data_IF_503966667940
#
_entry.id   IF_503966667940
#
_cell.length_a   1.000
_cell.length_b   1.000
_cell.length_c   1.000
_cell.angle_alpha   90.00
_cell.angle_beta   90.00
_cell.angle_gamma   90.00
#
_symmetry.space_group_name_H-M   'P 1'
#
loop_
_entity.id
_entity.type
_entity.pdbx_description
1 polymer ?
#
# COMPACT_ATOMS: atom_id res chain seq x y z
N UNK A 1 70.60 11.13 27.68
CA UNK A 1 70.15 9.11 27.28
C UNK A 1 70.46 8.61 28.49
N UNK A 2 69.81 8.77 29.65
CA UNK A 2 68.88 7.93 30.34
C UNK A 2 67.62 6.60 30.12
N UNK A 3 67.99 5.33 29.93
CA UNK A 3 66.76 4.43 29.13
C UNK A 3 65.88 4.31 29.98
N UNK A 4 64.95 4.36 29.68
CA UNK A 4 63.34 3.50 30.49
C UNK A 4 63.70 2.70 31.12
N UNK A 5 64.35 1.57 31.20
CA UNK A 5 64.38 0.11 31.32
C UNK A 5 64.98 0.27 32.96
N UNK A 6 65.60 1.26 33.57
CA UNK A 6 65.60 1.53 35.04
C UNK A 6 65.06 1.60 36.13
N UNK A 7 63.68 1.87 35.77
CA UNK A 7 62.59 1.90 36.80
C UNK A 7 61.57 1.27 37.45
N UNK A 8 61.95 -0.36 36.66
CA UNK A 8 61.56 -0.87 37.70
C UNK A 8 61.57 -2.36 37.89
N UNK A 9 62.86 -2.52 38.28
CA UNK A 9 63.18 -3.36 38.61
C UNK A 9 62.75 -3.70 40.54
N UNK A 10 61.90 -4.27 40.88
CA UNK A 10 62.22 -5.94 41.99
C UNK A 10 60.78 -5.51 42.75
N UNK A 11 60.07 -6.69 42.13
CA UNK A 11 59.44 -7.27 43.18
C UNK A 11 58.70 -8.79 42.79
N UNK A 12 59.76 -9.92 43.19
CA UNK A 12 59.18 -10.97 43.40
C UNK A 12 57.93 -11.97 42.49
N UNK A 13 58.34 -13.23 41.48
CA UNK A 13 57.73 -13.90 41.60
C UNK A 13 57.26 -14.76 43.15
N UNK A 14 55.86 -14.39 42.68
CA UNK A 14 55.32 -15.48 43.91
C UNK A 14 53.92 -16.15 43.38
N UNK A 15 54.22 -17.09 42.73
CA UNK A 15 52.78 -18.00 42.73
C UNK A 15 51.40 -17.72 43.00
N UNK A 16 50.89 -17.56 42.17
CA UNK A 16 49.52 -17.79 42.47
C UNK A 16 48.58 -17.68 40.86
N UNK A 17 48.96 -18.41 39.95
CA UNK A 17 48.27 -18.22 38.40
C UNK A 17 46.90 -18.72 38.64
N UNK A 18 46.49 -19.00 39.72
CA UNK A 18 45.03 -19.39 39.98
C UNK A 18 44.28 -18.37 40.25
N UNK A 19 44.39 -17.58 41.03
CA UNK A 19 44.14 -16.40 41.95
C UNK A 19 43.71 -15.25 40.38
N UNK A 20 44.68 -14.80 39.65
CA UNK A 20 44.86 -14.36 38.87
C UNK A 20 43.28 -14.54 37.18
N UNK A 21 43.25 -15.72 37.17
CA UNK A 21 42.33 -16.51 35.98
C UNK A 21 40.96 -16.14 36.71
N UNK A 22 40.59 -16.03 37.76
CA UNK A 22 39.54 -15.86 38.63
C UNK A 22 38.96 -14.30 38.64
N UNK A 23 40.36 -13.26 38.82
CA UNK A 23 39.53 -12.06 39.04
C UNK A 23 39.56 -11.46 37.68
N UNK A 24 40.18 -11.67 36.62
CA UNK A 24 40.02 -11.47 35.76
C UNK A 24 38.65 -11.72 34.70
N UNK A 25 38.07 -13.28 35.05
CA UNK A 25 36.75 -13.62 34.31
C UNK A 25 35.55 -12.86 35.21
N UNK A 26 35.60 -12.58 36.75
CA UNK A 26 35.30 -11.72 37.24
C UNK A 26 34.66 -9.99 36.62
N UNK A 27 36.28 -9.51 36.49
CA UNK A 27 36.46 -8.03 35.59
C UNK A 27 35.89 -8.62 34.31
N UNK A 28 36.16 -9.12 33.28
CA UNK A 28 35.08 -8.76 31.92
C UNK A 28 33.60 -9.40 31.88
N UNK A 29 33.26 -9.97 33.04
CA UNK A 29 31.86 -9.49 33.45
C UNK A 29 31.34 -8.93 33.62
N UNK A 30 31.83 -8.11 34.71
CA UNK A 30 31.23 -6.19 34.95
C UNK A 30 30.81 -5.64 33.84
N UNK A 31 32.74 -5.93 32.66
CA UNK A 31 32.81 -4.97 31.79
C UNK A 31 31.54 -5.01 30.62
N UNK A 32 31.74 -6.27 30.40
CA UNK A 32 30.62 -6.82 29.13
C UNK A 32 28.93 -6.25 29.95
N UNK A 33 28.49 -6.13 31.21
CA UNK A 33 27.29 -5.92 31.92
C UNK A 33 27.17 -4.27 31.80
N UNK A 34 28.60 -3.64 31.22
CA UNK A 34 28.34 -2.13 31.59
C UNK A 34 28.45 -1.33 30.25
N UNK A 35 28.97 -2.37 29.56
CA UNK A 35 29.35 -2.01 27.73
C UNK A 35 28.71 -2.66 26.38
N UNK A 36 28.72 -4.06 26.77
CA UNK A 36 28.32 -5.00 25.80
C UNK A 36 29.25 -5.76 25.38
N UNK A 37 29.35 -6.99 24.93
CA UNK A 37 29.74 -7.94 24.39
C UNK A 37 30.91 -8.05 23.95
N UNK A 38 31.85 -8.12 23.71
CA UNK A 38 33.03 -8.24 22.39
C UNK A 38 32.94 -8.52 21.55
N UNK A 39 32.91 -8.03 20.33
CA UNK A 39 32.90 -8.79 19.12
C UNK A 39 34.21 -9.52 18.63
N UNK A 40 33.75 -11.00 18.73
CA UNK A 40 34.97 -12.28 18.34
C UNK A 40 35.13 -11.60 17.11
N UNK A 41 36.44 -11.22 16.83
CA UNK A 41 37.40 -11.41 15.45
C UNK A 41 37.10 -13.08 15.03
N UNK A 42 36.53 -13.17 13.86
CA UNK A 42 36.84 -14.02 13.23
C UNK A 42 37.73 -14.11 12.35
N UNK A 43 38.92 -15.32 12.08
CA UNK A 43 40.12 -15.24 11.79
C UNK A 43 39.34 -15.31 10.82
N UNK A 44 39.41 -14.45 9.28
CA UNK A 44 38.91 -15.11 8.28
C UNK A 44 39.51 -16.39 7.24
N UNK A 45 39.13 -17.14 6.96
CA UNK A 45 39.56 -17.84 5.67
C UNK A 45 40.48 -17.04 4.38
N UNK A 46 41.59 -17.72 4.02
CA UNK A 46 41.99 -17.34 2.69
C UNK A 46 40.61 -17.14 1.34
N UNK A 47 40.97 -15.72 1.01
CA UNK A 47 39.98 -15.08 0.07
C UNK A 47 40.33 -16.15 -1.41
N UNK A 48 40.68 -16.96 -1.53
CA UNK A 48 41.26 -17.34 -2.73
C UNK A 48 39.68 -18.73 -2.74
N UNK A 49 39.24 -19.15 -1.78
CA UNK A 49 38.53 -20.24 -2.07
C UNK A 49 36.61 -19.88 -2.54
N UNK A 50 36.69 -18.36 -2.20
CA UNK A 50 35.42 -18.08 -2.54
C UNK A 50 35.04 -17.84 -4.02
N UNK A 51 36.19 -17.28 -4.55
CA UNK A 51 36.40 -17.26 -6.21
C UNK A 51 36.35 -18.92 -6.65
N UNK A 52 36.60 -19.57 -5.95
CA UNK A 52 36.19 -21.53 -6.68
C UNK A 52 34.70 -21.48 -6.51
N UNK A 53 34.33 -20.96 -4.93
CA UNK A 53 33.19 -21.54 -4.67
C UNK A 53 32.13 -20.92 -6.18
N UNK A 54 32.19 -19.72 -6.60
CA UNK A 54 31.78 -18.88 -7.17
C UNK A 54 31.48 -19.16 -8.50
N UNK A 55 32.41 -19.69 -9.00
CA UNK A 55 32.40 -20.41 -10.56
C UNK A 55 32.08 -21.61 -10.21
N UNK A 56 32.32 -22.21 -9.45
CA UNK A 56 31.29 -23.53 -9.37
C UNK A 56 29.23 -23.47 -8.96
N UNK A 57 29.45 -22.04 -8.15
CA UNK A 57 27.97 -22.01 -8.49
C UNK A 57 27.41 -21.66 -9.47
N UNK A 58 28.07 -20.92 -10.95
CA UNK A 58 27.68 -20.21 -11.94
C UNK A 58 27.91 -21.42 -12.52
N UNK A 59 28.79 -22.37 -12.80
CA UNK A 59 28.33 -23.76 -13.45
C UNK A 59 27.31 -24.43 -13.30
N UNK A 60 26.99 -24.30 -11.87
CA UNK A 60 26.20 -25.70 -11.58
C UNK A 60 24.81 -24.45 -12.29
N UNK A 61 24.70 -23.77 -12.23
CA UNK A 61 23.56 -22.89 -12.45
C UNK A 61 23.54 -22.77 -14.24
N UNK A 62 24.48 -22.55 -14.79
CA UNK A 62 24.44 -23.21 -15.96
C UNK A 62 24.41 -24.51 -16.54
N UNK A 63 24.11 -25.74 -15.79
CA UNK A 63 23.97 -26.74 -16.12
C UNK A 63 22.70 -26.99 -15.51
N UNK A 64 21.95 -26.45 -14.93
CA UNK A 64 20.29 -26.65 -14.91
C UNK A 64 19.76 -25.25 -15.36
N UNK A 65 20.14 -24.70 -16.14
CA UNK A 65 19.17 -23.92 -17.51
C UNK A 65 18.86 -24.63 -18.08
N UNK A 66 18.19 -25.21 -17.98
CA UNK A 66 16.90 -25.53 -19.26
C UNK A 66 16.57 -24.71 -20.00
N UNK A 67 16.37 -24.72 -21.19
CA UNK A 67 15.54 -23.78 -22.79
C UNK A 67 14.10 -23.79 -22.13
N UNK A 68 13.49 -22.89 -22.16
CA UNK A 68 12.13 -22.94 -22.37
C UNK A 68 11.15 -23.13 -23.57
N UNK A 69 10.94 -24.42 -23.65
CA UNK A 69 9.55 -24.64 -25.05
C UNK A 69 8.63 -24.38 -24.88
N UNK A 70 8.33 -23.50 -25.84
CA UNK A 70 7.13 -23.40 -25.92
C UNK A 70 6.58 -24.25 -27.10
N UNK A 71 5.16 -25.02 -26.10
CA UNK A 71 3.97 -25.22 -27.18
C UNK A 71 3.41 -26.59 -26.24
N UNK A 72 2.59 -26.80 -26.16
CA UNK A 72 0.94 -27.83 -26.02
C UNK A 72 0.54 -28.08 -24.77
N UNK A 73 -0.32 -27.39 -24.20
CA UNK A 73 -1.80 -27.77 -23.53
C UNK A 73 -1.68 -29.16 -22.65
N UNK A 74 -1.89 -29.11 -21.15
CA UNK A 74 -2.28 -30.01 -20.38
C UNK A 74 -2.69 -29.48 -18.75
N UNK A 75 -3.40 -29.91 -18.47
CA UNK A 75 -4.50 -28.71 -17.04
C UNK A 75 -3.69 -29.15 -16.14
N UNK A 76 -3.87 -27.98 -15.13
CA UNK A 76 -3.18 -27.57 -13.93
C UNK A 76 -3.42 -28.35 -12.62
N UNK A 77 -2.46 -28.69 -11.19
CA UNK A 77 -2.74 -28.73 -9.94
C UNK A 77 -2.75 -27.42 -9.57
N UNK A 78 -3.88 -26.86 -8.83
CA UNK A 78 -4.20 -26.16 -7.96
C UNK A 78 -3.18 -26.10 -6.57
N UNK A 79 -2.26 -25.05 -6.57
CA UNK A 79 -1.30 -24.30 -5.14
C UNK A 79 -2.08 -23.26 -4.97
N UNK A 80 -1.84 -22.81 -3.76
CA UNK A 80 -2.35 -21.74 -2.91
C UNK A 80 -1.67 -20.07 -3.37
N UNK A 81 -2.83 -19.39 -3.39
CA UNK A 81 -2.39 -18.05 -4.01
C UNK A 81 -1.22 -17.56 -2.80
N UNK A 82 0.27 -17.33 -2.99
CA UNK A 82 1.04 -16.47 -1.87
C UNK A 82 1.29 -15.45 -2.73
N UNK A 83 0.77 -13.90 -1.83
CA UNK A 83 0.22 -13.33 -2.38
C UNK A 83 2.05 -12.74 -2.86
N UNK A 84 1.68 -11.96 -4.32
CA UNK A 84 3.00 -11.65 -4.50
C UNK A 84 3.76 -10.19 -3.95
N UNK A 85 4.51 -10.34 -3.18
CA UNK A 85 5.55 -9.48 -2.95
C UNK A 85 5.89 -9.15 -4.68
N UNK A 86 5.74 -7.73 -4.54
CA UNK A 86 6.37 -7.38 -5.46
C UNK A 86 8.46 -6.99 -5.65
N UNK A 87 8.45 -8.21 -6.43
CA UNK A 87 10.16 -8.16 -5.99
C UNK A 87 10.51 -7.23 -7.16
N UNK A 88 11.06 -6.05 -6.89
CA UNK A 88 10.85 -5.05 -7.19
C UNK A 88 12.68 -4.91 -8.49
N UNK A 89 11.58 -5.65 -9.89
CA UNK A 89 12.88 -6.27 -10.79
C UNK A 89 13.57 -5.42 -11.69
N UNK A 90 13.16 -3.20 -11.39
CA UNK A 90 13.60 -2.39 -11.68
C UNK A 90 14.74 -2.01 -10.71
N UNK A 91 15.34 -2.57 -10.05
CA UNK A 91 16.45 -2.33 -9.35
C UNK A 91 17.47 -3.38 -9.72
N UNK A 92 17.03 -4.87 -10.01
CA UNK A 92 17.89 -5.77 -10.50
C UNK A 92 18.65 -5.62 -11.92
N UNK A 93 18.02 -4.68 -12.79
CA UNK A 93 18.39 -3.90 -14.15
C UNK A 93 19.39 -3.05 -14.19
N UNK A 94 18.91 -2.06 -13.32
CA UNK A 94 20.38 -1.11 -12.57
C UNK A 94 21.61 -1.86 -12.70
N UNK A 95 21.30 -2.33 -11.08
CA UNK A 95 22.59 -2.85 -10.88
C UNK A 95 23.83 -3.89 -12.09
N UNK A 96 22.69 -4.68 -12.43
CA UNK A 96 23.34 -5.29 -13.87
C UNK A 96 23.81 -4.48 -14.87
N UNK A 97 23.72 -3.43 -15.27
CA UNK A 97 23.95 -2.38 -16.30
C UNK A 97 25.44 -1.11 -15.85
N UNK A 98 24.70 -1.31 -14.65
CA UNK A 98 26.40 -0.43 -13.91
C UNK A 98 26.70 -1.30 -13.19
N UNK A 99 26.88 -2.84 -13.42
CA UNK A 99 28.23 -3.30 -13.34
C UNK A 99 28.60 -3.73 -14.49
N UNK A 100 28.18 -3.75 -15.62
CA UNK A 100 28.61 -3.71 -16.76
C UNK A 100 29.84 -2.77 -17.35
N UNK A 101 29.25 -1.32 -16.62
CA UNK A 101 29.89 -0.02 -17.05
C UNK A 101 31.44 0.01 -16.18
N UNK A 102 31.29 -0.86 -14.44
CA UNK A 102 32.83 -1.09 -14.08
C UNK A 102 33.56 -1.99 -14.21
N UNK A 103 32.62 -3.33 -14.75
CA UNK A 103 33.98 -4.18 -15.45
C UNK A 103 34.51 -4.08 -16.91
N UNK A 104 34.59 -3.21 -17.23
CA UNK A 104 35.59 -2.73 -18.79
C UNK A 104 36.10 -2.20 -18.13
N UNK A 105 36.48 -1.52 -17.31
CA UNK A 105 37.46 -0.48 -16.43
C UNK A 105 39.26 -1.36 -16.22
N UNK A 106 38.80 -2.63 -15.67
CA UNK A 106 39.21 -3.69 -15.04
C UNK A 106 40.40 -4.25 -15.73
N UNK A 107 40.34 -4.96 -17.18
CA UNK A 107 41.16 -6.66 -17.38
C UNK A 107 41.02 -6.20 -18.70
N UNK A 108 42.35 -5.75 -19.45
CA UNK A 108 42.51 -6.64 -20.52
C UNK A 108 44.38 -5.55 -21.01
N UNK A 109 45.04 -5.67 -19.82
CA UNK A 109 46.42 -5.03 -19.99
C UNK A 109 47.35 -6.15 -20.49
N UNK A 110 47.29 -7.45 -20.88
CA UNK A 110 48.16 -8.36 -20.71
C UNK A 110 48.31 -9.41 -22.07
N UNK A 111 49.01 -8.72 -23.03
CA UNK A 111 49.75 -9.97 -23.66
C UNK A 111 48.86 -10.09 -24.92
N UNK A 112 49.30 -9.71 -26.13
CA UNK A 112 49.93 -10.12 -27.66
C UNK A 112 50.41 -8.77 -28.64
N UNK A 113 51.37 -8.69 -28.45
CA UNK A 113 52.10 -7.75 -29.06
C UNK A 113 53.04 -8.24 -29.86
N UNK A 114 53.22 -8.70 -30.93
CA UNK A 114 53.65 -8.76 -32.44
C UNK A 114 53.50 -7.59 -33.40
N UNK A 115 53.86 -6.57 -33.34
CA UNK A 115 53.59 -5.73 -34.48
C UNK A 115 52.76 -4.46 -34.76
N UNK A 116 52.03 -3.99 -33.18
CA UNK A 116 51.25 -3.03 -33.67
C UNK A 116 51.59 -1.39 -33.33
N UNK A 117 51.48 -0.34 -33.73
CA UNK A 117 52.30 0.93 -33.78
C UNK A 117 51.27 0.94 -32.50
N UNK A 118 51.80 2.08 -31.38
CA UNK A 118 51.52 2.81 -30.28
C UNK A 118 50.17 3.81 -30.60
N UNK A 119 49.92 4.19 -31.58
CA UNK A 119 48.83 4.72 -31.98
C UNK A 119 48.09 3.32 -32.46
N UNK A 120 47.84 2.77 -32.96
CA UNK A 120 47.20 1.74 -33.01
C UNK A 120 46.62 1.26 -31.61
N UNK A 121 47.19 1.16 -30.86
CA UNK A 121 47.14 0.34 -29.54
C UNK A 121 46.06 1.11 -28.69
N UNK A 122 46.42 2.89 -28.95
CA UNK A 122 45.58 4.00 -28.44
C UNK A 122 44.43 3.70 -29.28
N UNK A 123 44.12 3.64 -30.00
CA UNK A 123 43.15 3.49 -31.10
C UNK A 123 42.15 2.45 -30.59
N UNK A 124 42.62 1.43 -30.19
CA UNK A 124 41.85 0.38 -30.09
C UNK A 124 41.36 0.90 -28.83
N UNK A 125 42.12 1.19 -27.51
CA UNK A 125 41.56 2.04 -26.44
C UNK A 125 40.66 2.80 -26.26
N UNK A 126 41.07 4.25 -27.39
CA UNK A 126 39.68 4.77 -27.70
C UNK A 126 38.30 4.28 -28.25
N UNK A 127 38.48 3.11 -28.88
CA UNK A 127 37.10 2.75 -29.52
C UNK A 127 36.20 1.63 -28.65
N UNK A 128 37.36 1.15 -27.02
CA UNK A 128 36.43 0.36 -26.03
C UNK A 128 36.09 1.54 -25.69
N UNK A 129 36.44 2.99 -25.10
CA UNK A 129 36.05 3.51 -24.09
C UNK A 129 34.70 4.40 -24.82
N UNK A 130 34.72 4.63 -26.50
CA UNK A 130 33.48 5.08 -27.09
C UNK A 130 32.41 3.84 -27.15
N UNK A 131 32.52 2.84 -27.00
CA UNK A 131 31.75 2.20 -27.11
C UNK A 131 31.40 1.87 -25.34
N UNK A 132 31.85 2.25 -24.72
CA UNK A 132 31.63 2.51 -22.95
C UNK A 132 30.65 3.34 -22.91
N UNK A 133 30.98 4.88 -23.71
CA UNK A 133 30.64 6.01 -23.29
C UNK A 133 29.38 5.95 -23.99
N UNK A 134 29.06 5.40 -24.92
CA UNK A 134 27.84 4.80 -25.63
C UNK A 134 26.68 4.39 -25.50
N UNK A 135 27.39 3.36 -24.60
CA UNK A 135 26.40 2.10 -23.41
C UNK A 135 25.73 2.94 -22.46
N UNK A 136 27.05 4.30 -21.88
CA UNK A 136 26.40 5.30 -20.40
C UNK A 136 25.41 5.98 -20.93
N UNK A 137 25.69 6.82 -22.17
CA UNK A 137 24.65 7.59 -22.94
C UNK A 137 23.33 7.39 -22.91
N UNK A 138 23.29 5.89 -23.67
CA UNK A 138 21.80 4.89 -23.44
C UNK A 138 21.10 4.54 -22.15
N UNK A 139 22.21 4.38 -21.75
CA UNK A 139 21.64 4.22 -19.94
C UNK A 139 20.61 5.62 -19.46
N UNK A 140 21.51 6.12 -19.59
CA UNK A 140 21.24 7.87 -19.12
C UNK A 140 19.55 8.26 -19.53
N UNK A 141 19.57 7.63 -21.33
CA UNK A 141 18.49 7.86 -21.57
C UNK A 141 17.25 7.20 -21.53
N UNK A 142 17.44 5.21 -21.21
CA UNK A 142 16.29 5.16 -20.70
C UNK A 142 15.80 5.60 -19.54
N UNK A 143 16.92 5.68 -18.64
CA UNK A 143 16.24 6.50 -17.26
C UNK A 143 15.62 7.91 -17.21
N UNK A 144 15.95 8.49 -18.13
CA UNK A 144 14.73 10.26 -18.13
C UNK A 144 13.46 9.59 -19.10
N UNK A 145 13.68 8.20 -19.94
CA UNK A 145 12.26 7.78 -20.31
C UNK A 145 11.74 7.04 -19.48
N UNK A 146 12.22 6.73 -18.19
CA UNK A 146 11.31 5.78 -17.59
C UNK A 146 10.74 7.17 -16.04
N UNK A 147 11.56 8.40 -16.12
CA UNK A 147 11.46 9.51 -15.18
C UNK A 147 9.91 10.01 -16.17
N UNK A 148 10.14 10.39 -17.21
CA UNK A 148 8.60 10.64 -18.15
C UNK A 148 7.59 9.72 -17.83
N UNK A 149 7.77 8.58 -17.93
CA UNK A 149 6.62 7.32 -17.87
C UNK A 149 6.23 7.37 -16.08
N UNK A 150 6.98 7.43 -15.05
CA UNK A 150 6.68 7.52 -13.68
C UNK A 150 5.99 9.18 -13.74
N UNK A 151 6.24 10.46 -13.99
CA UNK A 151 6.20 11.71 -14.27
C UNK A 151 4.21 11.48 -14.85
N UNK A 152 4.20 11.00 -15.94
CA UNK A 152 2.82 10.32 -16.46
C UNK A 152 1.77 9.84 -16.05
N UNK A 153 2.43 8.86 -15.36
CA UNK A 153 1.52 7.92 -14.40
C UNK A 153 0.96 8.26 -13.02
N UNK A 154 1.54 9.28 -12.22
CA UNK A 154 1.27 10.01 -11.03
C UNK A 154 0.86 10.73 -11.49
N UNK A 155 0.52 11.84 -12.37
CA UNK A 155 -0.13 12.61 -12.81
C UNK A 155 -1.65 11.95 -13.71
N UNK A 156 -1.88 11.09 -13.64
CA UNK A 156 -3.03 9.68 -14.11
C UNK A 156 -3.48 10.07 -12.93
N UNK A 157 -2.82 9.15 -11.92
CA UNK A 157 -3.22 8.62 -10.54
C UNK A 157 -3.88 9.94 -9.59
N UNK A 158 -3.51 11.05 -9.49
CA UNK A 158 -3.64 12.20 -9.55
C UNK A 158 -5.20 12.93 -9.36
N UNK A 159 -5.02 12.67 -11.20
CA UNK A 159 -6.40 13.14 -11.72
C UNK A 159 -7.80 12.42 -11.68
N UNK A 160 -7.54 10.81 -11.25
CA UNK A 160 -8.36 9.84 -10.89
C UNK A 160 -8.94 9.99 -10.03
N UNK A 161 -8.09 10.59 -8.67
CA UNK A 161 -8.84 10.58 -7.46
C UNK A 161 -10.12 11.70 -7.35
N UNK A 162 -9.35 12.51 -7.81
CA UNK A 162 -10.36 14.29 -7.79
C UNK A 162 -11.97 13.87 -7.92
N UNK A 163 -12.31 13.21 -8.76
CA UNK A 163 -13.86 13.20 -9.12
C UNK A 163 -14.18 12.74 -7.13
N UNK A 164 -13.74 11.50 -7.20
CA UNK A 164 -13.89 10.87 -5.82
C UNK A 164 -13.71 11.29 -4.98
N UNK A 165 -13.22 12.22 -4.22
CA UNK A 165 -12.31 13.30 -3.43
C UNK A 165 -13.59 14.26 -3.41
N UNK A 166 -14.62 14.71 -4.45
CA UNK A 166 -15.15 15.41 -4.57
C UNK A 166 -17.13 15.16 -4.66
N UNK A 167 -17.13 13.65 -4.13
CA UNK A 167 -18.41 12.88 -4.12
C UNK A 167 -18.77 12.67 -2.66
N UNK A 168 -17.57 12.34 -1.56
CA UNK A 168 -17.44 12.00 -0.65
C UNK A 168 -16.94 13.61 0.48
N UNK A 169 -17.74 14.36 -0.34
CA UNK A 169 -18.04 15.51 0.81
C UNK A 169 -18.43 15.18 1.67
N UNK A 170 -18.71 15.71 2.98
CA UNK A 170 -20.21 15.67 4.12
C UNK A 170 -19.89 14.43 4.55
N UNK A 171 -19.36 13.25 4.01
CA UNK A 171 -19.50 11.88 4.44
C UNK A 171 -18.92 11.35 4.90
N UNK A 172 -17.05 12.02 5.58
CA UNK A 172 -16.41 11.23 5.77
C UNK A 172 -15.62 12.64 6.81
N UNK A 173 -14.46 12.36 7.24
CA UNK A 173 -13.60 13.48 8.06
C UNK A 173 -13.19 14.56 7.17
N UNK A 174 -14.03 15.21 7.25
CA UNK A 174 -13.22 16.27 6.45
C UNK A 174 -11.70 16.70 6.66
N UNK A 175 -11.35 16.51 7.74
CA UNK A 175 -9.70 17.70 7.73
C UNK A 175 -9.18 16.43 6.90
N UNK A 176 -9.34 15.03 6.78
CA UNK A 176 -8.57 14.05 6.33
C UNK A 176 -8.51 14.30 4.87
N UNK A 177 -10.20 14.40 4.23
CA UNK A 177 -10.40 14.72 3.28
C UNK A 177 -9.80 15.63 2.53
N UNK A 178 -9.72 16.84 3.18
CA UNK A 178 -9.03 18.32 2.83
C UNK A 178 -7.40 18.25 2.59
N UNK A 179 -6.67 17.53 3.46
CA UNK A 179 -5.35 17.01 3.47
C UNK A 179 -5.26 15.95 2.15
N UNK A 180 -5.82 15.06 1.66
CA UNK A 180 -6.27 14.20 0.50
C UNK A 180 -6.34 15.09 -1.05
N UNK A 181 -7.26 16.18 -0.41
CA UNK A 181 -7.24 17.00 -1.61
C UNK A 181 -5.75 18.40 -1.84
N UNK A 182 -5.30 18.50 -0.88
CA UNK A 182 -4.05 19.15 -0.63
C UNK A 182 -2.68 18.16 -1.24
N UNK A 183 -3.23 17.10 -1.25
CA UNK A 183 -2.00 16.37 -1.53
C UNK A 183 -1.85 16.19 -2.81
N UNK A 184 -3.40 16.10 -3.57
CA UNK A 184 -3.51 15.90 -5.23
C UNK A 184 -2.76 17.25 -5.67
N UNK A 185 -3.14 18.45 -4.84
CA UNK A 185 -2.69 20.26 -5.50
C UNK A 185 -0.90 19.77 -5.70
N UNK A 186 -0.26 19.21 -4.15
CA UNK A 186 0.78 19.01 -4.02
C UNK A 186 1.85 17.77 -4.72
N UNK A 187 0.95 17.04 -5.26
CA UNK A 187 1.92 16.07 -6.29
C UNK A 187 1.96 16.82 -7.73
N UNK A 188 0.47 17.39 -7.94
CA UNK A 188 0.74 18.25 -9.26
C UNK A 188 1.93 19.13 -9.15
N UNK A 189 1.68 20.22 -8.39
CA UNK A 189 2.77 21.16 -8.23
C UNK A 189 4.15 20.40 -7.97
N UNK A 190 4.63 19.49 -7.11
CA UNK A 190 5.76 18.83 -7.44
C UNK A 190 6.36 18.57 -8.76
N UNK A 191 5.06 17.22 -9.50
CA UNK A 191 5.41 16.84 -10.74
C UNK A 191 6.22 18.45 -11.38
N UNK A 192 5.09 19.30 -11.67
CA UNK A 192 5.95 20.62 -12.25
C UNK A 192 6.82 20.92 -12.16
N UNK A 193 7.40 20.98 -11.20
CA UNK A 193 8.76 21.46 -10.71
C UNK A 193 9.83 20.34 -10.84
N UNK A 194 9.59 19.37 -11.09
CA UNK A 194 10.36 18.17 -11.66
C UNK A 194 11.18 18.29 -12.90
N UNK A 195 12.65 19.19 -13.00
CA UNK A 195 13.47 19.71 -14.28
C UNK A 195 14.01 18.30 -14.89
N UNK A 196 13.93 18.01 -15.71
CA UNK A 196 14.12 16.54 -16.30
C UNK A 196 15.91 17.64 -16.75
N UNK A 197 16.76 15.92 -16.53
CA UNK A 197 17.88 16.19 -16.64
C UNK A 197 18.23 16.55 -18.00
N UNK A 198 19.40 17.26 -17.96
CA UNK A 198 20.16 18.17 -19.64
C UNK A 198 20.66 16.90 -20.40
N UNK A 199 19.84 16.10 -21.01
CA UNK A 199 20.49 15.43 -21.73
C UNK A 199 21.61 16.11 -22.84
N UNK A 200 23.13 14.99 -22.93
CA UNK A 200 24.37 15.78 -23.80
C UNK A 200 23.92 15.22 -25.06
N UNK A 201 24.38 15.74 -26.27
CA UNK A 201 24.67 15.47 -27.74
C UNK A 201 25.02 14.55 -27.84
N UNK A 202 24.63 13.03 -28.34
CA UNK A 202 25.58 11.82 -28.57
C UNK A 202 26.42 11.94 -29.22
N UNK A 203 27.85 11.25 -28.54
CA UNK A 203 29.56 11.80 -28.54
C UNK A 203 29.23 11.21 -30.73
N UNK A 204 30.14 11.82 -31.58
CA UNK A 204 30.68 11.14 -32.25
C UNK A 204 32.15 11.61 -32.27
N UNK A 205 32.83 10.68 -32.84
CA UNK A 205 34.14 10.98 -33.19
C UNK A 205 34.62 11.78 -34.30
N UNK A 206 35.33 12.53 -34.07
CA UNK A 206 35.64 13.81 -35.07
C UNK A 206 36.38 13.26 -36.57
N UNK A 207 35.06 13.54 -37.38
CA UNK A 207 35.63 12.68 -38.94
C UNK A 207 37.13 13.22 -39.75
N UNK A 208 37.76 13.79 -39.33
CA UNK A 208 39.16 14.30 -39.16
C UNK A 208 40.12 13.81 -38.47
N UNK A 209 40.30 12.65 -37.07
CA UNK A 209 40.93 12.69 -36.59
C UNK A 209 41.89 11.86 -37.27
N UNK A 210 43.36 12.26 -37.45
CA UNK A 210 44.48 11.26 -37.97
C UNK A 210 44.92 10.24 -36.61
N UNK A 211 44.11 8.69 -37.30
CA UNK A 211 44.15 7.74 -36.68
C UNK A 211 45.69 7.46 -36.26
N UNK A 212 46.43 8.05 -36.88
CA UNK A 212 48.04 7.43 -37.21
C UNK A 212 49.18 8.46 -35.98
N UNK A 213 48.60 9.01 -36.01
CA UNK A 213 49.49 10.32 -34.87
C UNK A 213 48.67 9.92 -33.47
N UNK A 214 50.18 9.36 -33.03
CA UNK A 214 49.03 8.94 -31.03
C UNK A 214 49.04 10.47 -30.16
N UNK A 215 49.47 11.72 -30.64
CA UNK A 215 49.08 12.38 -29.75
C UNK A 215 47.64 13.08 -30.31
N UNK A 216 47.12 12.84 -31.74
CA UNK A 216 46.00 13.25 -31.63
C UNK A 216 44.65 12.48 -31.41
N UNK A 217 45.26 10.97 -31.05
CA UNK A 217 44.38 9.85 -30.52
C UNK A 217 44.10 9.82 -29.02
N UNK A 218 45.18 10.28 -28.21
CA UNK A 218 45.51 10.39 -27.31
C UNK A 218 44.77 12.00 -26.58
N UNK A 219 44.65 13.35 -27.32
CA UNK A 219 43.78 14.29 -26.69
C UNK A 219 42.35 13.34 -27.36
N UNK A 220 41.98 12.41 -28.38
CA UNK A 220 40.86 12.33 -28.10
C UNK A 220 40.21 11.26 -26.79
N UNK A 221 41.12 10.66 -26.22
CA UNK A 221 41.04 9.54 -25.64
C UNK A 221 40.51 10.49 -24.23
N UNK A 222 41.18 11.79 -24.30
CA UNK A 222 40.90 12.83 -23.04
C UNK A 222 39.82 13.26 -23.33
N UNK A 223 39.29 13.71 -24.24
CA UNK A 223 37.63 13.91 -24.62
C UNK A 223 36.61 13.06 -24.38
N UNK A 224 37.04 12.04 -24.16
CA UNK A 224 36.16 10.49 -23.97
C UNK A 224 36.03 10.35 -22.72
N UNK A 225 36.79 10.33 -21.57
CA UNK A 225 37.12 10.36 -20.38
C UNK A 225 36.40 11.46 -19.73
N UNK A 226 36.54 12.64 -20.39
CA UNK A 226 36.08 13.87 -19.61
C UNK A 226 34.12 13.83 -19.47
N UNK A 227 33.87 13.51 -20.60
CA UNK A 227 32.40 12.57 -21.07
C UNK A 227 32.38 11.81 -20.20
N UNK A 228 32.72 10.67 -20.33
CA UNK A 228 32.73 9.54 -19.06
C UNK A 228 32.47 10.14 -18.11
N UNK A 229 33.19 10.82 -16.91
CA UNK A 229 32.63 11.46 -15.95
C UNK A 229 31.78 12.36 -16.00
N UNK A 230 31.08 12.94 -17.31
CA UNK A 230 30.18 13.78 -17.23
C UNK A 230 28.71 13.21 -17.33
N UNK A 231 28.90 11.65 -18.04
CA UNK A 231 28.06 10.67 -17.93
C UNK A 231 27.57 9.92 -16.39
N UNK A 232 28.62 9.70 -15.42
CA UNK A 232 28.93 9.90 -13.79
C UNK A 232 27.99 10.41 -13.28
N UNK A 233 28.18 11.98 -13.33
CA UNK A 233 27.29 13.04 -12.67
C UNK A 233 25.54 12.65 -13.80
N UNK A 234 25.80 12.77 -14.83
CA UNK A 234 24.06 12.71 -15.36
C UNK A 234 23.04 11.38 -14.86
N UNK A 235 24.01 10.37 -14.47
CA UNK A 235 23.44 8.97 -13.74
C UNK A 235 23.22 9.04 -12.11
N UNK A 236 23.64 10.29 -11.77
CA UNK A 236 23.12 10.93 -10.27
C UNK A 236 22.03 11.61 -10.55
N UNK A 237 22.32 12.34 -11.11
CA UNK A 237 21.22 13.66 -11.64
C UNK A 237 19.78 12.58 -11.97
N UNK A 238 19.75 11.51 -12.84
CA UNK A 238 18.89 10.82 -13.22
C UNK A 238 17.98 10.46 -11.73
N UNK A 239 19.02 9.56 -11.21
CA UNK A 239 18.65 9.04 -9.74
C UNK A 239 17.60 9.71 -8.71
N UNK A 240 18.83 11.21 -8.47
CA UNK A 240 17.81 11.94 -7.74
C UNK A 240 16.59 12.68 -8.38
N UNK A 241 16.57 13.03 -9.55
CA UNK A 241 15.63 13.18 -10.02
C UNK A 241 14.08 12.09 -9.79
N UNK A 242 13.97 10.78 -10.39
CA UNK A 242 13.80 10.15 -10.23
C UNK A 242 13.16 10.00 -8.98
N UNK A 243 14.44 9.80 -7.61
CA UNK A 243 13.88 9.63 -6.05
C UNK A 243 13.04 10.64 -5.78
N UNK A 244 13.21 11.76 -6.28
CA UNK A 244 12.18 13.12 -6.21
C UNK A 244 10.50 12.46 -6.56
N UNK A 245 10.40 12.54 -7.66
CA UNK A 245 8.90 11.66 -8.23
C UNK A 245 8.50 10.79 -7.47
N UNK A 246 9.49 9.63 -7.20
CA UNK A 246 8.59 8.46 -6.02
C UNK A 246 8.23 9.23 -4.83
N UNK A 247 9.06 10.18 -4.19
CA UNK A 247 8.77 10.19 -2.76
C UNK A 247 7.70 11.22 -2.76
N UNK A 248 7.25 11.96 -4.01
CA UNK A 248 6.03 13.06 -4.12
C UNK A 248 4.73 11.57 -4.10
N UNK A 249 4.86 11.10 -4.86
CA UNK A 249 4.13 9.96 -5.16
C UNK A 249 3.81 9.11 -4.10
N UNK A 250 4.62 8.80 -3.13
CA UNK A 250 4.43 7.90 -1.95
C UNK A 250 3.63 8.66 -0.76
N UNK A 251 4.22 10.37 -0.85
CA UNK A 251 3.64 10.84 -0.02
C UNK A 251 1.69 11.18 -0.43
N UNK A 252 1.72 11.11 -1.64
CA UNK A 252 0.07 11.16 -2.20
C UNK A 252 -0.40 9.58 -1.77
N UNK A 253 0.18 8.61 -1.85
CA UNK A 253 -0.24 7.38 -1.41
C UNK A 253 -0.37 7.52 0.05
N UNK A 254 0.26 7.96 0.99
CA UNK A 254 0.06 8.14 2.49
C UNK A 254 -0.97 8.94 2.44
N UNK A 255 -1.36 9.89 1.97
CA UNK A 255 -2.80 10.85 2.26
C UNK A 255 -3.61 10.25 1.95
N UNK A 256 -3.51 9.66 0.93
CA UNK A 256 -4.68 8.53 0.52
C UNK A 256 -5.43 7.53 1.68
N UNK A 257 -4.16 7.11 1.65
CA UNK A 257 -4.25 5.86 2.78
C UNK A 257 -4.75 6.28 4.29
N UNK A 258 -4.27 7.91 4.62
CA UNK A 258 -4.84 8.21 6.01
C UNK A 258 -6.18 8.64 5.76
N UNK A 259 -6.88 9.05 4.94
CA UNK A 259 -8.15 8.85 4.57
C UNK A 259 -9.45 7.98 4.39
N UNK A 260 -8.66 6.66 3.84
CA UNK A 260 -9.33 5.77 3.42
C UNK A 260 -9.50 5.02 5.00
N UNK A 261 -8.14 5.26 5.84
CA UNK A 261 -8.35 4.70 7.29
C UNK A 261 -9.21 5.13 8.17
N UNK A 262 -9.73 6.43 7.56
CA UNK A 262 -10.99 7.36 8.72
C UNK A 262 -12.51 6.84 8.02
N UNK A 263 -12.51 6.06 6.86
CA UNK A 263 -13.98 5.33 6.76
C UNK A 263 -14.68 4.68 7.29
N UNK A 264 -14.31 4.06 8.19
CA UNK A 264 -14.93 2.93 9.11
C UNK A 264 -15.36 3.58 10.45
N UNK A 265 -14.49 4.91 10.98
CA UNK A 265 -15.31 5.38 11.93
C UNK A 265 -16.06 6.28 11.68
N UNK A 266 -15.84 6.95 9.68
CA UNK A 266 -17.37 8.18 9.78
C UNK A 266 -18.65 7.17 9.78
N UNK A 267 -18.31 5.94 8.74
CA UNK A 267 -19.62 4.72 8.89
C UNK A 267 -20.15 4.41 10.17
N UNK A 268 -19.18 4.12 11.08
CA UNK A 268 -19.86 3.94 12.53
C UNK A 268 -20.61 4.80 13.10
N UNK A 269 -20.37 6.56 12.97
CA UNK A 269 -21.03 7.32 13.10
C UNK A 269 -22.42 7.30 12.43
N UNK A 270 -22.37 7.21 11.46
CA UNK A 270 -23.50 7.71 10.25
C UNK A 270 -24.64 6.22 11.35
N UNK A 271 -23.95 5.02 11.56
CA UNK A 271 -24.92 3.56 12.14
C UNK A 271 -25.55 3.96 13.12
N UNK A 272 -24.68 4.82 14.18
CA UNK A 272 -25.39 5.70 15.34
C UNK A 272 -26.42 6.13 15.40
N UNK A 273 -26.55 7.36 14.65
CA UNK A 273 -27.35 8.23 14.64
C UNK A 273 -28.68 7.60 13.62
N UNK A 274 -28.11 6.93 12.32
CA UNK A 274 -29.46 6.36 11.78
C UNK A 274 -30.18 4.96 11.97
N UNK A 275 -29.29 4.56 13.33
CA UNK A 275 -29.79 2.98 13.43
C UNK A 275 -31.25 2.22 13.61
N UNK A 276 -32.19 3.20 13.46
CA UNK A 276 -33.22 2.78 12.98
C UNK A 276 -33.76 1.93 11.51
N UNK A 277 -32.54 2.25 10.92
CA UNK A 277 -32.46 1.60 9.44
C UNK A 277 -32.65 -0.11 9.68
N UNK A 278 -33.15 -0.41 8.37
CA UNK A 278 -32.84 -1.83 8.22
C UNK A 278 -31.38 -2.33 8.47
N UNK A 279 -31.19 -3.50 9.30
CA UNK A 279 -29.81 -4.29 8.87
C UNK A 279 -29.41 -4.44 7.83
N UNK A 280 -29.63 -4.48 6.75
CA UNK A 280 -29.24 -5.05 5.62
C UNK A 280 -28.65 -3.44 5.15
N UNK A 281 -29.06 -2.53 5.16
CA UNK A 281 -28.50 -0.77 5.09
C UNK A 281 -27.17 -0.62 5.57
N UNK A 282 -27.46 -0.61 7.27
CA UNK A 282 -26.31 -0.98 8.07
C UNK A 282 -25.18 -1.54 7.77
N UNK A 283 -25.41 -3.06 7.60
CA UNK A 283 -24.64 -3.77 6.98
C UNK A 283 -23.55 -3.43 5.33
N UNK A 284 -24.51 -3.04 4.76
CA UNK A 284 -24.10 -2.60 3.52
C UNK A 284 -22.90 -1.27 3.49
N UNK A 285 -23.47 0.16 4.47
CA UNK A 285 -22.55 0.88 4.77
C UNK A 285 -21.23 0.59 5.62
N UNK A 286 -21.33 -0.24 6.48
CA UNK A 286 -20.00 -1.11 7.18
C UNK A 286 -18.83 -1.55 5.90
N UNK A 287 -20.01 -2.32 5.05
CA UNK A 287 -18.89 -3.22 4.25
C UNK A 287 -18.29 -2.03 3.30
N UNK A 288 -19.15 -1.31 2.78
CA UNK A 288 -18.78 -0.58 1.92
C UNK A 288 -16.97 0.41 2.52
N UNK A 289 -17.57 1.50 3.49
CA UNK A 289 -16.42 1.67 4.42
C UNK A 289 -15.18 0.65 4.29
N UNK A 290 -15.19 -0.20 5.24
CA UNK A 290 -14.35 -1.58 4.94
C UNK A 290 -13.81 -1.94 3.68
N UNK A 291 -14.15 -1.51 2.45
CA UNK A 291 -13.94 -1.92 1.39
C UNK A 291 -12.99 -0.75 1.05
N UNK A 292 -12.57 0.48 1.58
CA UNK A 292 -11.51 1.65 1.09
C UNK A 292 -10.29 1.45 1.77
N UNK A 293 -10.45 1.18 2.24
CA UNK A 293 -8.51 0.90 3.26
C UNK A 293 -8.47 -0.93 2.77
N UNK A 294 -9.12 -1.69 2.49
CA UNK A 294 -8.50 -3.29 1.92
C UNK A 294 -8.27 -2.90 0.30
N UNK A 295 -8.93 -1.80 -0.26
CA UNK A 295 -8.75 -1.64 -1.85
C UNK A 295 -7.03 -0.77 -1.61
N UNK A 296 -7.10 0.08 -1.05
CA UNK A 296 -5.86 0.53 -0.52
C UNK A 296 -4.50 -0.32 -0.22
N UNK A 297 -4.76 -1.02 0.55
CA UNK A 297 -4.09 -2.54 0.97
C UNK A 297 -3.23 -3.20 -0.21
N UNK A 298 -4.47 -3.37 -1.25
CA UNK A 298 -4.16 -4.22 -2.37
C UNK A 298 -2.97 -3.48 -3.22
N UNK A 299 -2.96 -1.78 -2.87
CA UNK A 299 -1.83 -1.38 -3.78
C UNK A 299 -2.74 -0.18 -4.68
N UNK A 300 -4.22 -0.41 -4.51
CA UNK A 300 -5.15 0.55 -5.21
C UNK A 300 -5.08 1.93 -4.32
N UNK A 301 -6.14 2.87 -5.06
CA UNK A 301 -6.48 4.25 -4.11
C UNK A 301 -7.93 4.12 -3.64
N UNK A 302 -8.60 3.10 -3.68
CA UNK A 302 -9.94 3.67 -3.26
C UNK A 302 -11.00 3.98 -4.00
N UNK A 303 -10.74 4.36 -5.35
CA UNK A 303 -11.20 5.44 -6.07
C UNK A 303 -12.28 4.97 -6.32
N UNK A 304 -13.09 3.78 -6.39
CA UNK A 304 -13.89 2.90 -7.04
C UNK A 304 -15.13 2.80 -6.06
N UNK A 305 -14.60 2.18 -4.47
CA UNK A 305 -15.20 2.52 -3.36
C UNK A 305 -15.48 3.76 -2.91
N UNK A 306 -14.48 4.54 -2.64
CA UNK A 306 -14.84 5.78 -2.10
C UNK A 306 -16.30 6.67 -2.89
N UNK A 307 -16.14 6.00 -4.74
CA UNK A 307 -17.13 6.77 -5.14
C UNK A 307 -18.33 6.08 -4.60
N UNK A 308 -18.35 5.15 -4.15
CA UNK A 308 -19.72 4.04 -4.12
C UNK A 308 -20.23 4.68 -3.18
N UNK A 309 -19.52 4.64 -1.95
CA UNK A 309 -20.02 4.51 -0.12
C UNK A 309 -21.00 6.24 0.00
N UNK A 310 -21.20 7.21 -0.67
CA UNK A 310 -22.08 8.31 -0.40
C UNK A 310 -23.94 7.89 -1.20
N UNK A 311 -23.77 7.05 -1.88
CA UNK A 311 -24.99 6.51 -2.24
C UNK A 311 -25.23 5.03 -0.87
N UNK A 312 -24.93 4.60 -0.76
CA UNK A 312 -25.07 3.40 0.50
C UNK A 312 -25.56 4.71 2.00
N UNK A 313 -24.73 5.51 2.00
CA UNK A 313 -24.79 6.58 3.48
C UNK A 313 -26.52 6.93 3.25
N UNK A 314 -26.89 7.54 1.98
CA UNK A 314 -28.11 8.12 1.56
C UNK A 314 -29.08 7.54 1.49
N UNK A 315 -28.59 5.83 0.92
CA UNK A 315 -30.15 5.37 0.93
C UNK A 315 -29.91 4.61 2.68
N UNK A 316 -29.50 4.62 3.53
CA UNK A 316 -29.30 4.48 5.36
C UNK A 316 -29.46 5.16 5.69
N UNK A 317 -29.86 6.68 5.46
CA UNK A 317 -30.58 7.94 6.21
C UNK A 317 -31.88 7.90 5.57
N UNK A 318 -32.68 7.63 4.24
CA UNK A 318 -33.39 6.96 3.95
C UNK A 318 -34.56 6.33 4.28
N UNK A 319 -33.93 5.22 4.94
CA UNK A 319 -34.68 4.13 5.36
C UNK A 319 -35.00 4.05 6.71
N UNK A 320 -33.97 5.01 7.78
CA UNK A 320 -34.08 5.07 8.81
C UNK A 320 -35.38 6.25 9.28
N UNK A 321 -35.32 7.31 7.98
CA UNK A 321 -36.89 7.93 8.13
C UNK A 321 -38.00 7.81 8.11
N UNK A 322 -38.03 6.68 6.95
CA UNK A 322 -39.06 5.71 7.04
C UNK A 322 -39.58 4.24 8.03
N UNK A 323 -38.39 4.09 8.51
CA UNK A 323 -38.61 3.49 9.46
C UNK A 323 -39.36 4.22 11.20
N UNK A 324 -38.94 5.47 11.44
CA UNK A 324 -39.01 6.30 12.25
C UNK A 324 -40.67 6.61 12.09
N UNK A 325 -41.32 6.64 10.43
CA UNK A 325 -42.97 7.02 10.20
C UNK A 325 -43.56 6.29 10.44
N UNK A 326 -42.72 4.66 10.17
CA UNK A 326 -43.77 3.24 10.55
C UNK A 326 -43.77 3.09 11.97
N UNK A 327 -43.19 3.56 12.99
CA UNK A 327 -42.79 3.36 14.50
C UNK A 327 -44.14 4.60 14.98
N UNK A 328 -44.45 5.62 13.97
CA UNK A 328 -45.12 6.59 14.62
C UNK A 328 -46.40 6.34 14.05
N UNK A 329 -46.30 6.38 12.81
CA UNK A 329 -47.96 5.98 12.53
C UNK A 329 -48.59 4.54 13.19
N UNK A 330 -47.44 3.34 13.74
CA UNK A 330 -48.02 2.99 14.48
C UNK A 330 -48.81 2.62 16.17
N UNK A 331 -47.95 4.04 16.72
CA UNK A 331 -48.25 4.38 17.48
C UNK A 331 -49.74 5.64 17.81
N UNK A 332 -49.23 5.86 16.67
CA UNK A 332 -51.09 7.19 16.30
C UNK A 332 -51.98 5.74 16.38
N UNK A 333 -51.98 4.69 15.25
CA UNK A 333 -53.09 3.63 15.47
C UNK A 333 -53.08 3.28 16.42
N UNK A 334 -52.38 2.61 17.58
CA UNK A 334 -52.67 1.99 18.78
C UNK A 334 -53.45 2.92 19.51
N UNK A 335 -53.06 4.64 19.47
CA UNK A 335 -54.08 5.41 20.67
C UNK A 335 -55.33 5.70 20.48
N UNK A 336 -55.71 5.50 19.03
CA UNK A 336 -56.83 5.98 18.27
C UNK A 336 -57.81 4.69 18.48
N UNK A 337 -57.07 3.63 18.60
CA UNK A 337 -57.90 2.29 19.05
C UNK A 337 -57.85 2.03 20.73
N UNK A 338 -56.78 2.29 21.19
CA UNK A 338 -57.60 2.88 22.97
C UNK A 338 -58.49 3.82 23.04
N UNK A 339 -58.56 4.99 22.41
CA UNK A 339 -59.62 5.82 22.48
C UNK A 339 -61.09 5.36 22.37
N UNK A 340 -61.38 4.25 21.18
CA UNK A 340 -62.22 3.76 20.83
C UNK A 340 -63.18 2.32 21.58
N UNK A 341 -62.05 1.63 22.44
CA UNK A 341 -61.92 0.85 23.19
C UNK A 341 -62.63 1.56 24.69
N UNK A 342 -61.96 2.52 24.74
CA UNK A 342 -62.38 3.39 25.96
C UNK A 342 -64.05 4.02 26.22
N UNK A 343 -64.75 3.79 25.05
CA UNK A 343 -65.76 4.22 25.10
C UNK A 343 -66.98 3.59 24.41
N UNK A 344 -66.68 2.26 24.77
CA UNK A 344 -67.87 1.21 24.67
C UNK A 344 -68.46 0.82 26.36
N UNK A 345 -68.02 1.34 27.01
CA UNK A 345 -68.21 0.83 28.68
C UNK A 345 -69.09 1.07 29.34
N UNK A 346 -70.42 1.82 29.22
CA UNK A 346 -71.45 1.55 29.83
C UNK A 346 -73.11 1.60 29.62
N UNK A 347 -73.23 0.17 28.68
CA UNK A 347 -75.03 -0.14 28.31
C UNK A 347 -75.19 -0.88 29.40
N UNK A 348 -76.33 -0.48 30.35
CA UNK A 348 -76.76 -0.43 31.79
C UNK A 348 -77.86 -1.83 31.30
N UNK A 349 -77.79 -3.39 31.24
CA UNK A 349 -78.44 -3.90 31.18
C UNK A 349 -79.87 -4.12 32.41
N UNK A 350 -81.18 -3.51 31.59
CA UNK A 350 -82.52 -3.86 31.89
C UNK A 350 -83.04 -2.87 33.42
N UNK A 351 -84.25 -2.30 32.98
CA UNK A 351 -85.33 -2.26 33.31
C UNK A 351 -86.38 -1.47 32.58
N UNK A 352 -87.40 -2.77 32.27
CA UNK A 352 -88.63 -2.49 31.91
C UNK A 352 -89.47 -1.93 32.84
N UNK A 353 -90.73 -1.43 32.34
CA UNK A 353 -91.77 -0.65 33.23
C UNK A 353 -91.99 1.03 33.06
N UNK A 354 -92.64 1.17 32.72
CA UNK A 354 -93.23 2.72 32.25
C UNK A 354 -93.51 3.59 33.55
N UNK A 355 -93.99 4.81 33.75
CA UNK A 355 -94.48 5.67 33.91
C UNK A 355 -94.07 7.01 34.15
N UNK A 356 -94.77 8.28 33.52
CA UNK A 356 -95.47 9.39 33.56
C UNK A 356 -94.36 10.24 34.70
N UNK A 357 -94.21 11.00 34.00
CA UNK A 357 -94.21 12.67 34.98
C UNK A 357 -92.84 13.29 35.89
N UNK A 358 -91.81 14.26 35.08
CA UNK A 358 -92.19 15.76 35.32
C UNK A 358 -91.33 16.01 36.39
N UNK A 359 -90.19 17.23 36.12
CA UNK A 359 -90.01 18.50 37.41
C UNK A 359 -88.69 17.80 37.52
N UNK A 360 -88.20 19.01 37.08
CA UNK A 360 -86.49 19.92 37.23
C UNK A 360 -86.21 20.00 38.64
N UNK A 361 -84.83 20.68 38.66
CA UNK A 361 -84.39 20.96 39.61
C UNK A 361 -83.22 19.97 40.51
N UNK A 362 -81.92 20.19 40.62
CA UNK A 362 -80.52 19.44 41.54
C UNK A 362 -79.26 20.24 40.87
N UNK A 363 -78.89 21.21 41.41
CA UNK A 363 -78.76 21.18 42.83
C UNK A 363 -77.03 20.57 42.95
N UNK A 364 -76.29 21.04 42.96
CA UNK A 364 -74.94 21.81 43.67
C UNK A 364 -73.91 20.16 43.75
N UNK A 365 -72.43 20.17 43.60
CA UNK A 365 -71.80 20.31 44.17
C UNK A 365 -70.22 19.34 43.18
N UNK A 366 -69.38 20.14 43.32
CA UNK A 366 -67.84 20.19 43.06
C UNK A 366 -67.49 20.21 44.29
N UNK A 367 -66.29 19.26 44.94
CA UNK A 367 -64.77 19.78 44.53
C UNK A 367 -63.51 18.65 44.32
N UNK A 368 -62.46 19.21 43.98
CA UNK A 368 -61.09 18.41 43.34
C UNK A 368 -60.37 18.58 42.14
N UNK A 369 -59.74 19.48 42.65
CA UNK A 369 -58.20 20.41 42.21
C UNK A 369 -57.21 19.17 41.20
N UNK A 370 -56.81 19.87 40.77
CA UNK A 370 -55.89 19.98 39.58
C UNK A 370 -54.49 19.60 40.78
N UNK A 371 -53.55 18.95 40.47
CA UNK A 371 -52.15 19.40 40.20
C UNK A 371 -51.54 18.99 39.21
N UNK A 372 -50.51 19.66 38.43
CA UNK A 372 -49.87 20.14 38.13
C UNK A 372 -48.07 18.79 37.47
N UNK A 373 -47.69 19.75 37.21
CA UNK A 373 -46.07 19.72 36.94
C UNK A 373 -45.60 18.43 35.76
N UNK A 374 -45.40 18.70 34.64
CA UNK A 374 -44.32 18.33 33.94
C UNK A 374 -42.87 18.02 34.98
N UNK A 375 -42.61 16.34 34.50
CA UNK A 375 -40.59 16.60 34.83
C UNK A 375 -39.92 16.44 33.22
N UNK A 376 -39.47 16.86 32.51
CA UNK A 376 -38.53 17.00 32.50
C UNK A 376 -37.01 15.70 32.43
N UNK A 377 -37.02 15.76 31.26
CA UNK A 377 -35.50 15.35 30.60
C UNK A 377 -34.69 13.58 30.58
N UNK A 378 -34.58 13.45 29.28
CA UNK A 378 -33.45 12.47 29.12
C UNK A 378 -33.07 11.58 29.55
N UNK A 379 -32.98 10.32 29.77
CA UNK A 379 -31.31 9.23 29.76
C UNK A 379 -30.83 8.84 29.21
N UNK A 380 -29.97 9.35 27.89
CA UNK A 380 -28.94 8.95 28.01
C UNK A 380 -28.08 8.16 29.13
N UNK A 381 -27.69 7.06 28.65
CA UNK A 381 -26.34 6.22 28.93
C UNK A 381 -26.76 4.91 29.49
N UNK A 382 -25.99 4.40 28.41
CA UNK A 382 -25.16 2.76 28.53
C UNK A 382 -25.28 1.40 29.96
N UNK A 383 -25.78 0.94 29.51
CA UNK A 383 -24.38 -0.08 30.41
C UNK A 383 -23.81 -1.45 29.19
N UNK A 384 -23.06 -1.13 28.37
CA UNK A 384 -21.46 -1.84 29.01
C UNK A 384 -21.85 -3.56 29.81
N UNK A 385 -20.40 -3.65 28.58
CA UNK A 385 -20.36 -5.27 28.79
C UNK A 385 -20.47 -6.55 28.36
N UNK A 386 -20.06 -7.46 28.19
CA UNK A 386 -19.84 -8.70 27.51
C UNK A 386 -19.68 -9.49 29.06
N UNK A 387 -20.00 -10.80 28.91
CA UNK A 387 -19.29 -11.97 29.57
C UNK A 387 -19.68 -13.15 28.73
N UNK A 388 -18.72 -13.26 27.63
CA UNK A 388 -18.19 -14.53 27.61
C UNK A 388 -18.56 -15.97 27.70
N UNK A 389 -18.54 -16.76 26.65
CA UNK A 389 -18.14 -18.22 26.94
C UNK A 389 -19.64 -19.31 26.68
N UNK A 390 -19.77 -20.17 26.01
CA UNK A 390 -20.48 -21.01 25.32
C UNK A 390 -19.82 -22.69 26.08
N UNK A 391 -20.24 -23.62 25.52
CA UNK A 391 -21.22 -24.20 24.39
C UNK A 391 -21.97 -25.33 24.70
N UNK A 392 -22.79 -25.88 23.28
CA UNK A 392 -24.10 -26.51 23.34
C UNK A 392 -25.01 -26.65 21.95
N UNK A 393 -23.47 -27.75 21.45
CA UNK A 393 -24.08 -29.12 20.46
C UNK A 393 -24.89 -28.87 19.54
N UNK A 394 -24.68 -29.06 18.51
CA UNK A 394 -25.45 -29.63 17.29
C UNK A 394 -26.20 -31.05 17.48
N UNK A 395 -26.95 -31.77 16.25
CA UNK A 395 -26.92 -31.91 15.19
C UNK A 395 -27.81 -31.68 14.02
N UNK A 396 -28.03 -30.98 13.08
CA UNK A 396 -29.08 -31.84 12.05
C UNK A 396 -30.02 -30.86 11.18
N UNK A 397 -30.47 -30.59 10.71
CA UNK A 397 -30.76 -31.72 9.09
C UNK A 397 -30.90 -30.41 7.77
N UNK A 398 -30.46 -31.12 7.00
CA UNK A 398 -30.10 -30.81 5.99
C UNK A 398 -31.39 -31.42 4.90
N UNK A 399 -32.27 -30.77 4.04
CA UNK A 399 -32.88 -31.69 3.17
C UNK A 399 -32.34 -31.12 1.74
N UNK A 400 -31.78 -31.10 0.67
CA UNK A 400 -31.33 -30.88 -0.84
C UNK A 400 -32.73 -31.42 -1.50
N UNK A 401 -32.89 -30.79 -2.12
CA UNK A 401 -33.69 -31.01 -3.36
C UNK A 401 -33.10 -29.84 -4.68
N UNK A 402 -32.62 -30.74 -5.58
CA UNK A 402 -32.17 -30.44 -6.58
C UNK A 402 -33.04 -31.70 -6.98
N UNK A 403 -34.02 -31.18 -8.44
CA UNK A 403 -34.31 -31.56 -9.90
C UNK A 403 -34.36 -30.86 -10.99
N UNK A 404 -32.85 -30.91 -11.83
CA UNK A 404 -33.03 -30.47 -13.23
C UNK A 404 -34.01 -30.88 -14.06
N UNK A 405 -33.95 -30.21 -14.55
CA UNK A 405 -34.86 -30.16 -16.33
C UNK A 405 -33.90 -29.11 -17.37
N UNK A 406 -33.00 -30.19 -18.04
CA UNK A 406 -33.02 -29.46 -19.07
C UNK A 406 -34.58 -30.18 -20.46
N UNK A 407 -34.30 -28.96 -21.62
CA UNK A 407 -34.33 -29.89 -22.50
C UNK A 407 -33.67 -29.23 -23.58
N UNK A 408 -32.46 -30.18 -24.18
CA UNK A 408 -31.88 -29.54 -25.63
C UNK A 408 -33.11 -30.09 -26.72
N UNK A 409 -32.98 -29.24 -27.41
CA UNK A 409 -33.60 -29.84 -28.94
C UNK A 409 -32.98 -28.21 -29.78
N UNK A 410 -31.76 -28.26 -30.97
CA UNK A 410 -31.35 -29.75 -31.50
C UNK A 410 -31.62 -28.51 -33.07
N UNK A 411 -29.99 -28.27 -33.41
CA UNK A 411 -30.08 -28.58 -34.90
C UNK A 411 -30.33 -27.45 -36.04
N UNK A 412 -29.59 -26.59 -36.38
CA UNK A 412 -29.82 -26.26 -37.44
C UNK A 412 -28.88 -25.15 -38.32
N UNK A 413 -28.08 -25.43 -38.90
CA UNK A 413 -26.80 -24.61 -39.79
C UNK A 413 -27.18 -23.33 -40.48
N UNK A 414 -26.70 -23.07 -40.76
CA UNK A 414 -26.22 -21.71 -42.16
C UNK A 414 -26.96 -21.91 -42.77
N UNK A 415 -27.29 -20.34 -43.50
CA UNK A 415 -26.53 -20.30 -44.89
C UNK A 415 -26.90 -18.89 -44.91
N UNK A 416 -25.37 -18.14 -45.51
CA UNK A 416 -25.20 -16.92 -46.31
C UNK A 416 -25.77 -17.28 -47.26
N UNK A 417 -26.99 -16.07 -47.68
CA UNK A 417 -26.17 -14.85 -48.92
C UNK A 417 -26.81 -13.49 -49.09
N UNK A 418 -26.28 -12.69 -49.91
CA UNK A 418 -26.50 -11.82 -51.01
C UNK A 418 -26.41 -10.31 -50.36
N UNK A 419 -25.59 -9.68 -50.94
CA UNK A 419 -25.70 -8.73 -51.50
C UNK A 419 -26.81 -7.60 -51.08
N UNK A 420 -26.83 -6.10 -51.04
CA UNK A 420 -27.25 -5.22 -51.04
C UNK A 420 -26.81 -4.02 -50.71
#
# INVERSE_FOLDING_TARGET
MNSLADLFTDDRRSSDDSARVMDAVVDDRRLAALVGPPLVQQTAPRRVDEAARLTALVDEAARSASPVQIAGAGGAPKMPKRGHKRTDWLNVSFAVLAVAVVAVVGVFGGIQLANASPAASALRALSVDEASLANGEQAIQSGASRIDTLVTEARTEADSVEPALTAIEGYVDEPARGAAVQAVADLRAGLDAVEPPAMPEPYARPAGLNTDDLAEVGAQIDVVRERSDAITGLTEEVRTVRGQVVALRDAFVASMAALGATFPTAAEAEIEEYGQADQSFIDAVSAAAAAVPAAQAAGGLGVAEMTAYPALVDALRLDHERAIAEILAEREAERENANNNSGGGFTNPGTGGGGNTGGGTGGDTDPGTDPGTDPGTDPGTDPGTDPGTGPGTGPGTDPGTDPGTEPGTGGGETPTPGEG
#
